data_IF_919748310291
#
_entry.id   IF_919748310291
#
_cell.length_a   1.000
_cell.length_b   1.000
_cell.length_c   1.000
_cell.angle_alpha   90.00
_cell.angle_beta   90.00
_cell.angle_gamma   90.00
#
_symmetry.space_group_name_H-M   'P 1'
#
loop_
_entity.id
_entity.type
_entity.pdbx_description
1 polymer ?
#
# COMPACT_ATOMS: atom_id res chain seq x y z
N UNK A 1 -8.04 -17.26 -12.73
CA UNK A 1 -7.75 -15.52 -13.23
C UNK A 1 -6.88 -14.94 -12.17
N UNK A 2 -6.84 -15.40 -10.42
CA UNK A 2 -5.73 -15.08 -9.78
C UNK A 2 -4.23 -14.98 -10.25
N UNK A 3 -3.71 -16.18 -10.78
CA UNK A 3 -2.71 -17.05 -11.20
C UNK A 3 -2.08 -15.85 -12.31
N UNK A 4 -2.60 -15.46 -13.15
CA UNK A 4 -2.76 -14.62 -14.24
C UNK A 4 -2.71 -13.08 -13.96
N UNK A 5 -3.54 -12.52 -13.14
CA UNK A 5 -3.10 -11.17 -12.47
C UNK A 5 -1.80 -11.08 -11.59
N UNK A 6 -1.06 -12.30 -10.83
CA UNK A 6 0.09 -12.48 -10.52
C UNK A 6 0.99 -12.26 -11.24
N UNK A 7 1.10 -12.93 -12.73
CA UNK A 7 1.44 -13.17 -14.04
C UNK A 7 1.73 -11.65 -14.25
N UNK A 8 0.73 -10.72 -14.71
CA UNK A 8 0.97 -9.68 -15.24
C UNK A 8 1.68 -8.25 -14.39
N UNK A 9 1.17 -8.44 -13.11
CA UNK A 9 2.14 -7.92 -11.74
C UNK A 9 3.49 -8.33 -12.24
N UNK A 10 3.85 -9.47 -12.18
CA UNK A 10 5.42 -9.85 -12.36
C UNK A 10 6.07 -9.15 -13.39
N UNK A 11 5.45 -9.44 -14.91
CA UNK A 11 5.43 -8.59 -16.49
C UNK A 11 5.56 -7.12 -16.21
N UNK A 12 4.61 -6.64 -15.13
CA UNK A 12 4.52 -4.95 -14.99
C UNK A 12 5.80 -4.82 -14.27
N UNK A 13 6.19 -5.17 -13.58
CA UNK A 13 7.85 -4.50 -12.85
C UNK A 13 9.18 -4.89 -13.72
N UNK A 14 9.19 -5.88 -14.66
CA UNK A 14 10.15 -6.02 -15.31
C UNK A 14 9.57 -5.23 -16.83
N UNK A 15 8.72 -4.77 -17.07
CA UNK A 15 8.30 -3.67 -18.03
C UNK A 15 8.49 -2.22 -17.08
N UNK A 16 8.66 -1.60 -16.19
CA UNK A 16 8.89 -0.86 -15.39
C UNK A 16 10.16 -0.70 -15.53
N UNK A 17 11.11 -1.49 -15.16
CA UNK A 17 12.45 -1.84 -14.93
C UNK A 17 13.47 -1.05 -16.55
N UNK A 18 12.58 -1.94 -17.34
CA UNK A 18 13.01 -1.38 -18.54
C UNK A 18 12.50 -0.42 -19.12
N UNK A 19 11.37 0.48 -19.08
CA UNK A 19 11.04 1.98 -19.24
C UNK A 19 11.94 2.56 -18.31
N UNK A 20 12.52 2.07 -17.32
CA UNK A 20 13.04 3.28 -16.67
C UNK A 20 14.69 3.46 -17.20
N UNK A 21 14.70 2.48 -18.15
CA UNK A 21 16.37 2.70 -19.09
C UNK A 21 16.08 3.18 -20.07
N UNK A 22 14.61 3.74 -20.96
CA UNK A 22 14.05 3.86 -22.22
C UNK A 22 12.87 4.82 -21.85
N UNK A 23 12.37 5.94 -21.67
CA UNK A 23 11.56 6.95 -21.76
C UNK A 23 11.02 6.80 -22.79
N UNK A 24 10.97 6.64 -24.07
CA UNK A 24 9.96 6.19 -24.90
C UNK A 24 9.28 5.25 -24.36
N UNK A 25 9.44 4.25 -24.59
CA UNK A 25 8.87 2.91 -23.53
C UNK A 25 8.49 2.88 -22.64
N UNK A 26 8.92 3.73 -21.66
CA UNK A 26 7.86 3.77 -20.60
C UNK A 26 6.78 4.87 -21.00
N UNK A 27 7.11 5.66 -21.58
CA UNK A 27 5.59 6.67 -22.12
C UNK A 27 4.39 5.88 -22.30
N UNK A 28 4.97 5.00 -23.83
CA UNK A 28 4.23 4.16 -24.40
C UNK A 28 3.26 3.01 -23.46
N UNK A 29 3.75 2.22 -22.43
CA UNK A 29 3.49 1.90 -21.92
C UNK A 29 2.64 2.53 -20.58
N UNK A 30 2.66 3.64 -20.28
CA UNK A 30 1.75 4.54 -19.60
C UNK A 30 0.27 4.10 -20.36
N UNK A 31 0.82 5.53 -21.42
CA UNK A 31 -0.71 5.29 -22.41
C UNK A 31 -1.40 4.32 -22.57
N UNK A 32 -0.42 3.13 -22.86
CA UNK A 32 -1.18 1.75 -23.11
C UNK A 32 -2.22 1.20 -21.63
N UNK A 33 -1.44 1.36 -21.00
CA UNK A 33 -1.73 0.58 -19.62
C UNK A 33 -3.40 1.89 -19.24
N UNK A 34 -3.36 3.06 -19.17
CA UNK A 34 -4.20 3.57 -19.05
C UNK A 34 -5.56 3.63 -19.85
N UNK A 35 -5.36 3.15 -21.30
CA UNK A 35 -6.23 3.22 -22.45
C UNK A 35 -7.06 1.91 -21.82
N UNK A 36 -5.88 0.86 -21.64
CA UNK A 36 -6.36 -0.55 -21.46
C UNK A 36 -7.71 -0.06 -20.04
N UNK A 37 -6.89 0.64 -19.16
CA UNK A 37 -8.02 0.90 -18.07
C UNK A 37 -9.03 1.49 -18.43
N UNK A 38 -9.01 2.39 -19.08
CA UNK A 38 -10.48 3.09 -19.78
C UNK A 38 -11.49 1.85 -20.28
N UNK A 39 -10.93 1.19 -21.54
CA UNK A 39 -11.79 0.03 -21.97
C UNK A 39 -12.12 -1.03 -21.12
N UNK A 40 -11.46 -1.49 -20.04
CA UNK A 40 -12.32 -2.26 -19.07
C UNK A 40 -13.26 -1.38 -18.11
N UNK A 41 -12.70 -0.21 -17.35
CA UNK A 41 -13.76 0.77 -16.82
C UNK A 41 -15.11 1.01 -17.77
N UNK A 42 -14.95 0.87 -18.72
CA UNK A 42 -16.14 1.20 -19.66
C UNK A 42 -17.26 0.33 -19.67
N UNK A 43 -16.90 -1.00 -20.33
CA UNK A 43 -17.24 -2.19 -20.21
C UNK A 43 -17.81 -2.65 -19.00
N UNK A 44 -16.83 -3.03 -17.68
CA UNK A 44 -16.99 -3.40 -16.23
C UNK A 44 -16.35 -2.42 -15.24
N UNK A 45 -17.20 -1.43 -14.92
CA UNK A 45 -16.75 -0.36 -13.45
C UNK A 45 -15.96 -1.20 -12.55
N UNK A 46 -16.42 -2.12 -11.65
CA UNK A 46 -16.22 -2.93 -10.60
C UNK A 46 -14.54 -3.57 -11.09
N UNK A 47 -14.35 -3.52 -12.11
CA UNK A 47 -13.10 -4.77 -12.33
C UNK A 47 -12.24 -2.73 -12.79
N UNK A 48 -12.26 -2.33 -13.46
CA UNK A 48 -12.23 -1.07 -13.50
C UNK A 48 -11.04 -0.37 -12.44
N UNK A 49 -12.25 -0.19 -11.38
CA UNK A 49 -12.21 0.40 -10.28
C UNK A 49 -11.19 -0.69 -8.89
N UNK A 50 -11.32 -2.03 -9.77
CA UNK A 50 -10.47 -3.19 -8.44
C UNK A 50 -8.78 -3.09 -9.34
N UNK A 51 -8.58 -3.03 -10.52
CA UNK A 51 -7.50 -2.50 -11.31
C UNK A 51 -6.80 -0.78 -10.56
N UNK A 52 -7.82 0.26 -10.30
CA UNK A 52 -7.20 0.90 -9.66
C UNK A 52 -6.77 0.63 -8.10
N UNK A 53 -7.33 -0.17 -7.99
CA UNK A 53 -6.60 -0.74 -6.46
C UNK A 53 -5.20 -1.32 -6.41
N UNK A 54 -4.82 -2.05 -7.46
CA UNK A 54 -3.80 -3.00 -7.60
C UNK A 54 -3.17 -2.40 -7.72
N UNK A 55 -2.94 -0.86 -9.00
CA UNK A 55 -1.97 -0.18 -8.96
C UNK A 55 -1.52 1.10 -7.63
N UNK A 56 -2.20 1.09 -6.85
CA UNK A 56 -2.13 1.60 -5.29
C UNK A 56 -1.74 1.05 -4.42
N UNK A 57 -1.88 -0.31 -4.69
CA UNK A 57 -0.98 -1.46 -3.59
C UNK A 57 0.23 -1.77 -4.30
N UNK A 58 0.61 -1.89 -5.49
CA UNK A 58 2.01 -2.38 -6.12
C UNK A 58 2.65 -1.42 -6.59
N UNK A 59 2.14 0.13 -7.03
CA UNK A 59 2.83 0.88 -7.64
C UNK A 59 3.48 2.18 -6.15
N UNK A 60 3.20 1.56 -5.04
CA UNK A 60 3.72 2.67 -3.86
C UNK A 60 3.63 4.20 -4.40
N UNK A 61 4.23 5.04 -4.64
CA UNK A 61 4.65 5.96 -5.33
C UNK A 61 3.29 6.32 -6.36
N UNK A 62 3.35 5.55 -7.25
CA UNK A 62 2.82 5.06 -8.39
C UNK A 62 3.92 5.79 -9.88
N UNK A 63 4.85 5.81 -9.79
CA UNK A 63 5.65 5.92 -10.60
C UNK A 63 6.80 4.77 -11.34
N UNK A 64 5.70 3.73 -11.29
CA UNK A 64 5.92 2.43 -12.11
C UNK A 64 6.67 2.68 -13.51
N UNK A 65 5.33 3.42 -14.50
CA UNK A 65 6.40 3.95 -15.41
C UNK A 65 5.59 5.37 -15.78
N UNK A 66 6.02 6.12 -16.75
CA UNK A 66 6.14 7.91 -16.47
C UNK A 66 5.68 7.79 -18.44
N UNK A 67 5.17 8.84 -18.57
CA UNK A 67 4.43 9.62 -19.87
C UNK A 67 5.07 10.86 -19.44
N UNK A 68 6.28 10.87 -20.69
CA UNK A 68 7.15 12.09 -20.71
C UNK A 68 6.52 12.89 -21.98
N UNK A 69 6.49 14.43 -21.86
CA UNK A 69 6.11 15.51 -22.35
C UNK A 69 7.01 16.79 -22.27
N UNK A 70 7.63 16.65 -23.22
CA UNK A 70 8.67 17.55 -23.33
C UNK A 70 9.32 17.56 -21.62
N UNK A 71 9.06 18.74 -20.72
CA UNK A 71 9.90 18.62 -19.19
C UNK A 71 8.76 18.15 -18.06
N UNK A 72 7.64 17.80 -18.77
CA UNK A 72 6.68 17.49 -17.93
C UNK A 72 6.37 15.56 -17.72
N UNK A 73 6.70 15.15 -16.30
CA UNK A 73 6.83 13.56 -16.32
C UNK A 73 5.31 13.31 -15.72
N UNK A 74 4.40 12.48 -16.30
CA UNK A 74 3.14 12.26 -15.83
C UNK A 74 2.97 10.59 -15.85
N UNK A 75 2.98 10.56 -13.90
CA UNK A 75 3.20 8.88 -13.76
C UNK A 75 1.72 8.38 -13.79
N UNK A 76 2.08 6.79 -14.38
CA UNK A 76 1.19 5.98 -14.30
C UNK A 76 -0.26 6.08 -13.80
N UNK A 77 0.08 6.60 -12.33
CA UNK A 77 -1.02 6.99 -10.98
C UNK A 77 -1.82 7.93 -11.24
N UNK A 78 -0.98 9.09 -12.21
CA UNK A 78 -1.62 10.18 -12.17
C UNK A 78 -2.81 10.42 -13.55
N UNK A 79 -2.39 9.49 -14.57
CA UNK A 79 -3.08 9.38 -15.52
C UNK A 79 -3.77 8.36 -15.32
N UNK A 80 -3.67 7.32 -14.65
CA UNK A 80 -5.10 6.74 -14.23
C UNK A 80 -6.05 7.03 -13.61
N UNK A 81 -5.86 8.40 -12.74
CA UNK A 81 -6.51 8.95 -11.91
C UNK A 81 -7.34 10.44 -12.80
N UNK A 82 -6.40 10.65 -13.58
CA UNK A 82 -7.13 11.38 -14.32
C UNK A 82 -8.41 10.75 -15.15
N UNK A 83 -7.71 9.72 -15.94
CA UNK A 83 -8.78 8.91 -16.92
C UNK A 83 -10.26 8.63 -15.84
N UNK A 84 -9.95 7.98 -14.64
CA UNK A 84 -11.17 7.86 -13.74
C UNK A 84 -12.42 8.88 -13.10
N UNK A 85 -11.20 10.02 -13.29
CA UNK A 85 -11.70 11.24 -12.36
C UNK A 85 -13.17 11.60 -14.17
N UNK A 86 -12.12 11.72 -14.83
CA UNK A 86 -13.22 12.04 -16.35
C UNK A 86 -13.80 11.31 -16.92
N UNK A 87 -13.57 9.84 -16.48
CA UNK A 87 -14.48 8.88 -16.68
C UNK A 87 -16.44 8.85 -15.61
N UNK A 88 -15.49 9.53 -14.37
CA UNK A 88 -16.93 9.85 -13.34
C UNK A 88 -17.33 10.92 -13.93
N UNK A 89 -17.23 12.21 -14.50
CA UNK A 89 -17.31 13.09 -14.35
C UNK A 89 -18.72 13.18 -15.84
N UNK A 90 -18.02 12.32 -16.98
CA UNK A 90 -18.90 11.89 -17.71
C UNK A 90 -20.19 10.97 -17.75
N UNK A 91 -19.75 10.07 -16.43
CA UNK A 91 -21.29 9.41 -16.27
C UNK A 91 -22.08 10.77 -15.24
N UNK A 92 -21.17 11.28 -14.32
CA UNK A 92 -22.01 12.39 -13.71
C UNK A 92 -22.69 13.20 -15.53
N UNK A 93 -22.42 13.62 -16.48
CA UNK A 93 -23.03 14.38 -17.05
C UNK A 93 -24.21 13.56 -17.72
N UNK A 94 -23.79 12.53 -18.04
CA UNK A 94 -24.58 11.75 -19.23
C UNK A 94 -25.92 10.79 -18.06
N UNK A 95 -25.64 10.41 -16.61
CA UNK A 95 -26.23 10.05 -16.08
C UNK A 95 -27.32 10.60 -15.29
N UNK A 96 -28.59 11.51 -15.38
CA UNK A 96 -29.42 11.72 -14.40
C UNK A 96 -29.71 11.02 -12.47
N UNK A 97 -29.58 9.85 -12.52
CA UNK A 97 -29.16 8.97 -11.63
C UNK A 97 -27.93 9.26 -10.24
N UNK A 98 -27.56 10.35 -9.90
CA UNK A 98 -26.75 11.15 -8.99
C UNK A 98 -26.38 9.86 -8.10
N UNK A 99 -25.66 8.54 -7.75
CA UNK A 99 -25.47 7.51 -7.06
C UNK A 99 -25.09 8.66 -5.19
N UNK A 100 -24.48 9.54 -5.72
CA UNK A 100 -23.43 10.41 -4.89
C UNK A 100 -24.56 11.40 -3.67
N UNK A 101 -25.62 11.67 -4.58
CA UNK A 101 -26.81 12.52 -4.02
C UNK A 101 -27.89 11.25 -3.08
N UNK A 102 -27.88 10.11 -3.29
CA UNK A 102 -28.59 9.32 -2.43
C UNK A 102 -28.04 8.85 -1.23
N UNK A 103 -26.82 8.79 -1.04
CA UNK A 103 -26.29 8.50 0.31
C UNK A 103 -26.20 9.19 1.29
N UNK A 104 -26.21 8.60 2.66
CA UNK A 104 -25.76 9.27 3.69
C UNK A 104 -24.31 10.32 3.61
N UNK A 105 -24.13 9.66 2.99
CA UNK A 105 -22.06 9.87 3.00
C UNK A 105 -21.72 11.36 2.43
N UNK A 106 -23.18 11.94 1.37
CA UNK A 106 -22.67 12.59 0.62
C UNK A 106 -22.19 13.80 1.72
N UNK A 107 -23.02 13.80 2.77
CA UNK A 107 -22.47 15.07 3.70
C UNK A 107 -20.64 15.58 4.31
N UNK A 108 -20.27 13.81 4.14
CA UNK A 108 -18.87 13.85 5.28
C UNK A 108 -18.31 13.97 3.59
N UNK A 109 -18.61 13.46 2.50
CA UNK A 109 -17.54 14.13 1.44
C UNK A 109 -17.68 15.47 0.92
N UNK A 110 -19.14 16.13 1.17
CA UNK A 110 -18.82 17.75 1.16
C UNK A 110 -18.49 18.53 1.94
N UNK A 111 -18.38 17.68 3.22
CA UNK A 111 -17.49 18.18 4.52
C UNK A 111 -16.12 18.30 4.14
N UNK A 112 -15.72 17.19 3.83
CA UNK A 112 -14.18 16.68 3.39
C UNK A 112 -13.44 17.95 2.39
N UNK A 113 -14.24 17.68 1.34
CA UNK A 113 -14.41 18.53 0.36
C UNK A 113 -14.43 19.90 0.57
N UNK A 114 -15.19 20.57 1.42
CA UNK A 114 -14.91 21.84 1.68
C UNK A 114 -13.49 22.29 2.94
N UNK A 115 -13.40 21.22 3.75
CA UNK A 115 -12.01 21.26 4.27
C UNK A 115 -10.76 21.48 3.59
N UNK A 116 -10.94 20.54 2.06
CA UNK A 116 -9.64 20.46 0.98
C UNK A 116 -9.72 21.71 0.21
N UNK A 117 -10.64 22.34 -0.19
CA UNK A 117 -10.98 23.94 -0.81
C UNK A 117 -10.37 24.86 0.32
N UNK A 118 -11.09 24.71 1.46
CA UNK A 118 -10.65 25.77 2.10
C UNK A 118 -9.03 25.81 2.28
N UNK A 119 -8.32 24.54 3.17
CA UNK A 119 -7.09 24.57 2.86
C UNK A 119 -6.41 24.99 2.01
N UNK A 120 -6.70 24.77 0.63
CA UNK A 120 -6.15 25.10 -0.63
C UNK A 120 -6.03 26.52 -0.68
N UNK A 121 -7.51 27.36 -0.02
CA UNK A 121 -7.84 28.90 -0.63
C UNK A 121 -6.93 29.49 0.25
N UNK A 122 -6.98 28.74 1.43
CA UNK A 122 -6.05 29.52 3.09
C UNK A 122 -4.29 29.14 2.80
N UNK A 123 -4.02 28.21 1.89
CA UNK A 123 -2.34 27.93 1.62
C UNK A 123 -2.26 29.22 0.49
N UNK A 124 -3.32 29.42 -0.55
CA UNK A 124 -2.58 29.94 -1.62
C UNK A 124 -2.87 31.55 -0.87
N UNK A 125 -3.50 32.15 0.11
CA UNK A 125 -4.31 33.23 0.49
C UNK A 125 -2.76 34.22 1.51
N UNK A 126 -2.03 32.93 1.82
CA UNK A 126 -0.73 32.80 1.93
C UNK A 126 0.90 32.98 1.91
N UNK A 127 0.24 33.02 0.43
CA UNK A 127 1.58 33.78 -1.09
C UNK A 127 2.39 32.35 -0.85
N UNK A 128 2.20 31.01 -0.60
CA UNK A 128 2.52 29.80 -1.56
C UNK A 128 2.16 29.69 -3.11
N UNK A 129 3.89 29.14 -3.24
CA UNK A 129 3.52 28.98 -4.69
C UNK A 129 2.23 27.57 -5.27
N UNK A 130 1.42 27.99 -6.14
CA UNK A 130 0.95 26.54 -6.69
C UNK A 130 1.22 25.21 -6.87
N UNK A 131 2.88 25.29 -7.07
CA UNK A 131 3.34 23.93 -7.26
C UNK A 131 3.54 23.77 -6.04
N UNK A 132 4.09 24.20 -5.19
CA UNK A 132 4.19 23.58 -3.63
C UNK A 132 2.48 23.48 -2.71
N UNK A 133 1.63 24.22 -2.98
CA UNK A 133 0.09 23.29 -2.85
C UNK A 133 -0.39 22.83 -3.60
N UNK A 134 0.01 22.20 -4.94
CA UNK A 134 -0.02 21.09 -5.68
C UNK A 134 0.13 19.78 -4.97
N UNK A 135 1.55 19.61 -4.89
CA UNK A 135 2.50 18.58 -4.17
C UNK A 135 1.80 18.36 -2.60
N UNK A 136 1.19 19.40 -2.63
CA UNK A 136 0.78 18.99 -0.66
C UNK A 136 -0.30 17.94 -0.98
N UNK A 137 -1.52 18.96 -1.62
CA UNK A 137 -2.80 18.76 -1.97
C UNK A 137 -2.93 17.48 -2.73
N UNK A 138 -1.88 17.09 -4.04
CA UNK A 138 -2.35 15.37 -4.63
C UNK A 138 -2.69 14.57 -3.92
N UNK A 139 -1.69 14.11 -2.56
CA UNK A 139 -2.12 13.01 -2.16
C UNK A 139 -3.60 13.27 -1.52
N UNK A 140 -4.66 14.01 -1.28
CA UNK A 140 -5.67 14.18 -0.77
C UNK A 140 -6.52 14.00 -1.79
N UNK A 141 -6.22 14.46 -3.35
CA UNK A 141 -7.41 14.48 -4.27
C UNK A 141 -7.75 12.96 -4.86
N UNK A 142 -6.99 12.12 -4.40
CA UNK A 142 -8.25 10.75 -4.21
C UNK A 142 -9.29 10.28 -3.99
N UNK A 143 -9.91 11.68 -2.97
CA UNK A 143 -11.23 11.52 -2.18
C UNK A 143 -12.27 11.68 -3.22
N UNK A 144 -11.37 12.51 -4.09
CA UNK A 144 -12.45 12.98 -5.63
C UNK A 144 -12.81 11.78 -6.32
N UNK A 145 -12.25 10.46 -6.07
CA UNK A 145 -12.46 8.89 -6.91
C UNK A 145 -13.69 8.49 -6.03
N UNK A 146 -14.26 8.67 -4.88
CA UNK A 146 -15.03 8.18 -3.60
C UNK A 146 -16.71 7.83 -4.51
N UNK A 147 -17.01 8.72 -5.03
CA UNK A 147 -18.39 8.42 -6.12
C UNK A 147 -18.02 7.20 -7.19
N UNK A 148 -16.83 7.16 -7.76
CA UNK A 148 -16.66 5.95 -8.60
C UNK A 148 -16.53 4.48 -7.82
N UNK A 149 -16.24 4.87 -6.89
CA UNK A 149 -15.33 3.60 -5.95
C UNK A 149 -17.09 2.95 -5.32
N UNK A 150 -17.97 4.08 -5.06
CA UNK A 150 -19.66 3.52 -4.61
C UNK A 150 -19.88 3.71 -5.53
N UNK A 151 -20.15 3.72 -6.81
CA UNK A 151 -21.13 3.60 -8.12
C UNK A 151 -20.94 1.35 -8.14
N UNK A 152 -18.77 1.48 -8.50
CA UNK A 152 -18.76 0.74 -9.13
C UNK A 152 -19.32 -0.83 -7.85
N UNK A 153 -19.41 -0.25 -6.21
CA UNK A 153 -19.42 -1.22 -5.34
C UNK A 153 -21.19 -1.88 -5.25
N UNK A 154 -22.10 -0.88 -5.82
CA UNK A 154 -23.48 -0.79 -6.19
C UNK A 154 -23.96 -1.61 -6.79
N UNK A 155 -23.16 -1.33 -8.42
CA UNK A 155 -23.34 -2.29 -9.60
C UNK A 155 -22.81 -3.46 -9.42
N UNK A 156 -21.73 -3.75 -8.66
CA UNK A 156 -21.03 -5.03 -8.58
C UNK A 156 -21.80 -5.96 -7.54
N UNK A 157 -22.45 -5.34 -6.33
CA UNK A 157 -23.45 -6.29 -5.16
C UNK A 157 -22.01 -7.44 -4.66
N UNK A 158 -22.41 -7.34 -3.35
CA UNK A 158 -21.52 -8.26 -2.43
C UNK A 158 -20.29 -9.64 -2.85
N UNK A 159 -21.30 -10.23 -4.00
CA UNK A 159 -20.53 -11.15 -4.11
C UNK A 159 -19.51 -10.80 -5.25
N UNK A 160 -19.63 -9.95 -6.03
CA UNK A 160 -18.88 -9.49 -6.97
C UNK A 160 -17.69 -8.94 -6.35
N UNK A 161 -17.73 -7.96 -5.52
CA UNK A 161 -16.36 -7.52 -4.73
C UNK A 161 -15.85 -8.48 -3.92
N UNK A 162 -16.75 -9.67 -3.13
CA UNK A 162 -15.49 -10.38 -2.44
C UNK A 162 -15.17 -11.20 -3.89
N UNK A 163 -15.53 -11.32 -5.17
CA UNK A 163 -14.89 -11.90 -5.84
C UNK A 163 -13.59 -11.40 -6.33
N UNK A 164 -13.79 -9.96 -6.85
CA UNK A 164 -12.45 -9.13 -7.06
C UNK A 164 -11.66 -9.17 -6.03
N UNK A 165 -12.28 -9.03 -4.51
CA UNK A 165 -10.94 -8.95 -3.66
C UNK A 165 -10.34 -9.80 -3.30
N UNK A 166 -10.75 -11.13 -4.21
CA UNK A 166 -9.92 -12.75 -4.00
C UNK A 166 -8.78 -12.54 -5.21
N UNK A 167 -9.61 -12.05 -6.00
CA UNK A 167 -8.69 -12.10 -7.61
C UNK A 167 -8.02 -11.36 -7.80
N UNK A 168 -7.93 -9.89 -7.18
CA UNK A 168 -7.06 -8.94 -7.25
C UNK A 168 -5.94 -8.31 -6.72
N UNK A 169 -6.66 -8.28 -4.95
CA UNK A 169 -5.95 -8.06 -3.77
C UNK A 169 -4.80 -8.90 -3.37
N UNK A 170 -6.02 -9.77 -3.15
CA UNK A 170 -4.87 -11.25 -2.74
C UNK A 170 -3.37 -11.27 -3.53
N UNK A 171 -3.47 -11.57 -5.23
CA UNK A 171 -2.47 -11.51 -5.58
C UNK A 171 -1.51 -10.60 -5.69
N UNK A 172 -2.16 -9.12 -5.39
CA UNK A 172 -1.49 -8.38 -5.56
C UNK A 172 -0.56 -8.04 -4.48
N UNK A 173 -1.00 -8.36 -3.23
CA UNK A 173 -0.41 -8.71 -1.61
C UNK A 173 1.00 -9.59 -1.90
N UNK A 174 0.16 -11.03 -2.60
CA UNK A 174 1.22 -12.07 -2.75
C UNK A 174 2.43 -11.44 -3.28
N UNK A 175 2.34 -10.65 -4.50
CA UNK A 175 3.17 -10.31 -5.46
C UNK A 175 4.06 -8.94 -4.47
N UNK A 176 3.47 -8.52 -4.17
CA UNK A 176 4.11 -7.41 -3.10
C UNK A 176 5.02 -7.73 -2.00
N UNK A 177 4.76 -9.00 -1.67
CA UNK A 177 5.42 -9.86 -0.49
C UNK A 177 6.79 -10.60 -1.38
N UNK A 178 6.14 -11.52 -2.00
CA UNK A 178 7.46 -11.84 -3.38
C UNK A 178 8.38 -10.71 -3.48
N UNK A 179 8.31 -9.60 -4.09
CA UNK A 179 8.86 -8.31 -4.44
C UNK A 179 10.04 -8.29 -3.45
N UNK A 180 9.17 -8.08 -1.76
CA UNK A 180 10.07 -7.74 -0.84
C UNK A 180 11.33 -8.88 -0.25
N UNK A 181 11.10 -10.24 -0.76
CA UNK A 181 11.36 -11.02 -0.49
C UNK A 181 12.74 -11.54 -1.22
N UNK A 182 12.38 -11.05 -2.62
CA UNK A 182 13.27 -10.76 -3.40
C UNK A 182 14.75 -9.87 -3.58
N UNK A 183 14.21 -8.66 -3.31
CA UNK A 183 14.78 -7.93 -2.62
C UNK A 183 15.83 -7.53 -1.61
N UNK A 184 15.19 -8.55 -0.91
CA UNK A 184 15.84 -8.57 0.84
C UNK A 184 17.15 -9.86 0.61
N UNK A 185 16.93 -10.71 -0.07
CA UNK A 185 17.46 -11.66 -0.41
C UNK A 185 18.67 -11.03 -1.72
N UNK A 186 18.40 -10.31 -2.60
CA UNK A 186 19.10 -9.69 -3.63
C UNK A 186 20.19 -9.33 -2.87
N UNK A 187 19.59 -7.69 -1.74
CA UNK A 187 20.44 -7.50 -1.46
C UNK A 187 21.48 -8.17 -0.19
N UNK A 188 20.94 -9.34 0.47
CA UNK A 188 22.13 -9.96 1.43
C UNK A 188 22.71 -10.57 1.04
N UNK A 189 22.69 -10.91 -0.65
CA UNK A 189 24.04 -11.92 -1.14
C UNK A 189 24.55 -11.45 -1.73
N UNK A 190 24.06 -10.54 -2.56
CA UNK A 190 25.02 -10.34 -3.64
C UNK A 190 25.59 -8.32 -3.81
N UNK A 191 26.60 -8.35 -3.77
CA UNK A 191 27.76 -6.74 -3.59
C UNK A 191 27.27 -5.78 -4.32
N UNK A 192 26.97 -4.61 -3.34
CA UNK A 192 26.41 -3.22 -3.81
C UNK A 192 26.22 -3.00 -5.15
N UNK A 193 27.91 -2.80 -6.02
CA UNK A 193 28.01 -2.84 -7.00
C UNK A 193 27.31 -3.04 -8.56
N UNK A 194 26.93 -4.76 -7.69
CA UNK A 194 26.41 -5.52 -8.50
C UNK A 194 24.65 -5.28 -8.74
N UNK A 195 23.93 -4.57 -7.79
CA UNK A 195 23.03 -4.02 -7.45
C UNK A 195 22.65 -2.86 -7.40
N UNK A 196 23.62 -1.90 -7.81
CA UNK A 196 23.23 -0.18 -8.40
C UNK A 196 22.25 -0.16 -8.94
N UNK A 197 22.03 -0.85 -10.31
CA UNK A 197 21.25 -0.73 -11.35
C UNK A 197 19.68 -1.32 -10.82
N UNK A 198 19.52 -2.32 -10.12
CA UNK A 198 17.79 -2.27 -9.40
C UNK A 198 17.61 -1.69 -8.49
N UNK A 199 18.84 -1.10 -8.00
CA UNK A 199 18.49 -0.05 -6.06
C UNK A 199 18.10 1.68 -6.82
N UNK A 200 18.99 1.59 -8.04
CA UNK A 200 18.75 3.08 -8.43
C UNK A 200 16.85 3.17 -9.17
N UNK A 201 16.41 1.67 -10.34
CA UNK A 201 15.52 1.84 -10.62
C UNK A 201 14.31 1.32 -9.65
N UNK A 202 14.72 1.11 -8.33
CA UNK A 202 13.69 1.04 -7.47
C UNK A 202 13.77 2.39 -6.68
N UNK A 203 14.57 3.08 -6.71
CA UNK A 203 14.68 4.14 -5.84
C UNK A 203 13.65 5.44 -6.75
N UNK A 204 14.54 5.23 -7.93
CA UNK A 204 13.90 6.67 -9.09
C UNK A 204 12.62 6.52 -9.24
N UNK A 205 11.79 5.23 -9.43
CA UNK A 205 10.38 4.68 -9.77
C UNK A 205 9.51 4.60 -8.50
N UNK A 206 10.27 5.29 -7.30
CA UNK A 206 9.55 5.30 -6.16
C UNK A 206 8.87 4.41 -5.75
N UNK A 207 9.59 3.01 -5.59
CA UNK A 207 8.96 1.88 -5.07
C UNK A 207 9.34 1.52 -3.77
N UNK A 208 10.16 2.43 -3.26
CA UNK A 208 10.36 2.32 -1.74
C UNK A 208 12.44 2.55 -1.65
N UNK A 209 12.92 2.31 -0.23
CA UNK A 209 14.23 2.08 -0.15
C UNK A 209 14.50 0.80 0.44
N UNK A 210 15.99 0.53 0.18
CA UNK A 210 16.24 -0.23 0.88
C UNK A 210 17.69 -0.24 1.15
N UNK A 211 17.65 -0.27 2.55
CA UNK A 211 19.04 0.17 3.31
C UNK A 211 19.68 -1.10 4.39
N UNK A 212 20.65 -0.77 4.38
CA UNK A 212 21.49 -1.94 5.48
C UNK A 212 20.60 -1.38 6.91
N UNK A 213 20.81 -2.64 7.39
CA UNK A 213 20.31 -2.80 8.96
C UNK A 213 21.11 -3.65 9.80
N UNK A 214 22.58 -3.61 9.45
CA UNK A 214 23.41 -4.00 10.21
C UNK A 214 23.79 -5.71 10.07
N UNK A 215 25.23 -5.78 10.36
CA UNK A 215 25.15 -7.72 10.60
C UNK A 215 24.83 -8.23 8.94
N UNK A 216 25.14 -7.69 7.96
CA UNK A 216 24.67 -8.16 6.19
C UNK A 216 23.14 -8.29 6.59
N UNK A 217 22.06 -7.61 7.05
CA UNK A 217 20.79 -7.51 7.05
C UNK A 217 20.14 -6.36 6.42
N UNK A 218 19.37 -6.50 5.15
CA UNK A 218 19.03 -5.63 4.58
C UNK A 218 17.94 -4.93 5.27
N UNK A 219 17.15 -3.52 5.41
CA UNK A 219 15.67 -3.33 5.19
C UNK A 219 15.46 -2.93 3.55
N UNK A 220 14.14 -3.56 3.58
CA UNK A 220 13.62 -3.29 2.29
C UNK A 220 12.03 -2.64 2.98
N UNK A 221 12.22 -1.48 2.52
CA UNK A 221 10.64 -0.44 3.03
C UNK A 221 10.32 0.25 1.78
N UNK A 222 8.89 -0.04 1.83
CA UNK A 222 7.87 0.71 0.64
C UNK A 222 6.54 1.55 1.40
N UNK A 223 6.23 2.21 0.93
CA UNK A 223 5.04 2.53 1.38
C UNK A 223 3.67 1.79 0.65
N UNK A 224 3.31 1.36 -0.28
CA UNK A 224 2.44 0.10 -0.08
C UNK A 224 2.61 -1.15 0.80
N UNK A 225 3.39 -1.09 2.15
CA UNK A 225 3.85 -2.10 2.60
C UNK A 225 2.65 -1.70 3.71
N UNK A 226 2.17 -0.26 3.45
CA UNK A 226 0.70 -0.24 4.57
C UNK A 226 -0.03 -1.45 3.95
N UNK A 227 -0.66 -1.60 3.13
CA UNK A 227 -1.77 -2.37 2.31
C UNK A 227 -1.28 -3.86 2.69
N UNK A 228 -0.03 -4.43 3.27
CA UNK A 228 0.65 -5.70 3.99
C UNK A 228 -0.10 -5.00 4.93
N UNK A 229 0.19 -4.14 5.96
CA UNK A 229 -0.46 -4.22 7.27
C UNK A 229 -1.84 -4.31 7.58
N UNK A 230 -2.54 -3.94 6.27
CA UNK A 230 -3.97 -3.97 6.23
C UNK A 230 -4.63 -5.45 5.78
N UNK A 231 -3.84 -6.02 5.42
CA UNK A 231 -3.31 -7.43 4.84
C UNK A 231 -3.81 -8.31 5.94
N UNK A 232 -2.71 -8.24 6.91
CA UNK A 232 -2.15 -8.97 7.96
C UNK A 232 -3.33 -9.01 8.90
N UNK A 233 -3.85 -7.80 9.94
CA UNK A 233 -5.27 -7.47 10.21
C UNK A 233 -6.64 -8.11 9.71
N UNK A 234 -6.53 -8.06 8.23
CA UNK A 234 -7.80 -8.99 7.42
C UNK A 234 -7.63 -10.17 7.63
N UNK A 235 -6.36 -10.98 7.42
CA UNK A 235 -5.91 -12.36 7.84
C UNK A 235 -5.89 -12.66 8.91
N UNK A 236 -5.62 -12.23 10.08
CA UNK A 236 -6.23 -12.60 11.51
C UNK A 236 -7.62 -12.37 12.05
N UNK A 237 -8.22 -11.24 11.31
CA UNK A 237 -9.59 -11.85 11.46
C UNK A 237 -10.44 -13.12 10.97
N UNK A 238 -10.17 -13.02 9.97
CA UNK A 238 -10.65 -14.42 9.31
C UNK A 238 -10.30 -15.40 9.45
N UNK A 239 -9.09 -15.79 10.12
CA UNK A 239 -8.47 -17.14 10.69
C UNK A 239 -9.24 -17.32 12.12
N UNK A 240 -9.44 -15.94 12.56
CA UNK A 240 -9.98 -16.08 13.93
C UNK A 240 -11.74 -16.82 13.73
N UNK A 241 -12.12 -16.65 12.87
CA UNK A 241 -13.71 -16.01 12.58
C UNK A 241 -13.71 -17.71 11.98
N UNK A 242 -13.21 -18.43 11.16
CA UNK A 242 -12.81 -19.20 10.72
C UNK A 242 -12.83 -20.48 11.68
N UNK A 243 -11.46 -20.35 12.41
CA UNK A 243 -11.57 -21.67 13.18
C UNK A 243 -12.47 -21.32 14.41
N UNK A 244 -13.16 -21.01 14.93
CA UNK A 244 -14.33 -20.39 15.61
C UNK A 244 -15.63 -21.19 15.45
N UNK A 245 -15.44 -21.54 13.71
CA UNK A 245 -16.91 -21.92 13.14
C UNK A 245 -16.94 -23.24 12.85
N UNK A 246 -15.39 -23.99 13.48
CA UNK A 246 -15.82 -25.71 12.93
C UNK A 246 -15.34 -26.16 11.84
N UNK A 247 -15.29 -24.90 11.20
CA UNK A 247 -15.25 -25.22 9.01
C UNK A 247 -14.13 -25.87 8.47
N UNK A 248 -14.50 -26.81 8.07
CA UNK A 248 -13.34 -27.49 7.09
C UNK A 248 -12.06 -27.61 6.85
N UNK A 249 -11.31 -28.34 6.87
CA UNK A 249 -9.66 -27.88 6.55
C UNK A 249 -9.45 -27.06 5.24
N UNK A 250 -9.97 -27.20 4.51
CA UNK A 250 -9.89 -26.57 2.59
C UNK A 250 -9.16 -25.47 3.05
N UNK A 251 -9.96 -24.12 3.16
CA UNK A 251 -9.52 -22.73 3.15
C UNK A 251 -8.49 -22.37 4.17
N UNK A 252 -8.57 -23.18 5.18
CA UNK A 252 -7.28 -22.41 6.17
C UNK A 252 -5.86 -22.51 6.00
N UNK A 253 -5.44 -22.99 4.95
CA UNK A 253 -4.03 -22.96 4.20
C UNK A 253 -4.12 -21.97 3.29
N UNK A 254 -5.21 -21.69 2.32
CA UNK A 254 -4.74 -20.59 1.95
C UNK A 254 -4.66 -19.01 2.41
N UNK A 255 -5.56 -19.12 3.92
CA UNK A 255 -5.51 -17.84 4.62
C UNK A 255 -4.15 -18.05 5.88
N UNK A 256 -4.03 -18.90 6.06
CA UNK A 256 -2.58 -19.03 6.64
C UNK A 256 -1.70 -18.36 6.10
N UNK A 257 -1.44 -18.67 4.34
CA UNK A 257 -0.44 -18.41 3.60
C UNK A 257 -0.55 -17.05 3.24
N UNK A 258 -1.67 -16.67 3.29
CA UNK A 258 -1.86 -14.83 2.64
C UNK A 258 -1.62 -13.85 4.17
N UNK A 259 -2.07 -14.94 5.63
CA UNK A 259 -1.71 -13.73 6.42
C UNK A 259 0.07 -14.05 6.74
N UNK A 260 0.69 -15.17 6.55
CA UNK A 260 1.98 -15.25 6.70
C UNK A 260 2.66 -14.27 5.49
N UNK A 261 2.69 -14.37 4.37
CA UNK A 261 3.08 -13.44 3.31
C UNK A 261 3.08 -11.85 3.99
N UNK A 262 1.90 -11.49 4.16
CA UNK A 262 1.68 -10.36 4.67
C UNK A 262 2.64 -10.34 5.83
N UNK A 263 2.93 -10.72 6.96
CA UNK A 263 3.21 -10.62 8.06
C UNK A 263 5.06 -10.63 7.57
N UNK A 264 5.56 -11.36 6.70
CA UNK A 264 7.00 -11.70 6.05
C UNK A 264 6.72 -10.17 5.34
N UNK A 265 6.39 -9.43 4.79
CA UNK A 265 6.28 -8.28 3.92
C UNK A 265 6.31 -7.12 5.06
N UNK A 266 5.68 -6.63 5.98
CA UNK A 266 5.74 -6.15 7.47
C UNK A 266 7.01 -6.20 7.90
N UNK A 267 7.42 -7.56 8.50
CA UNK A 267 8.93 -8.13 9.18
C UNK A 267 10.29 -7.44 8.24
N UNK A 268 10.05 -7.77 7.12
CA UNK A 268 11.03 -7.14 6.12
C UNK A 268 11.29 -5.88 6.00
N UNK A 269 10.38 -4.99 6.07
CA UNK A 269 9.91 -3.87 6.04
C UNK A 269 10.85 -3.12 7.41
N UNK A 270 11.19 -3.79 8.66
CA UNK A 270 11.88 -3.14 10.14
C UNK A 270 10.91 -1.40 9.81
N UNK A 271 9.82 -1.52 9.83
CA UNK A 271 9.27 -0.16 10.13
C UNK A 271 8.27 -0.37 11.41
N UNK A 272 8.74 0.92 12.29
CA UNK A 272 8.02 0.33 13.67
C UNK A 272 6.86 0.99 13.52
N UNK A 273 6.80 1.77 13.13
CA UNK A 273 5.42 2.48 12.72
C UNK A 273 4.18 1.56 11.87
N UNK A 274 4.30 1.08 11.03
CA UNK A 274 3.60 -0.22 10.63
C UNK A 274 3.48 -1.48 11.33
N UNK A 275 4.99 -1.89 11.95
CA UNK A 275 4.24 -3.07 13.31
C UNK A 275 3.32 -2.29 14.77
N UNK A 276 3.84 -1.50 14.72
CA UNK A 276 2.61 -0.80 15.86
C UNK A 276 1.33 -0.57 15.32
N UNK A 277 1.08 0.06 14.32
CA UNK A 277 -0.46 0.30 13.64
C UNK A 277 -0.81 -1.26 13.28
N UNK A 278 0.16 -1.88 12.86
CA UNK A 278 -0.66 -3.93 12.46
C UNK A 278 -1.00 -4.03 13.86
N UNK A 279 0.06 -3.87 15.35
CA UNK A 279 0.06 -4.75 16.52
C UNK A 279 -1.57 -4.31 16.69
N UNK A 280 -1.52 -2.56 17.25
CA UNK A 280 -2.68 -2.14 17.89
C UNK A 280 -4.14 -2.73 17.18
N UNK A 281 -3.99 -2.69 15.64
CA UNK A 281 -5.53 -3.25 14.97
C UNK A 281 -5.79 -4.36 15.09
N UNK A 282 -4.90 -5.03 15.27
CA UNK A 282 -4.44 -6.49 15.36
C UNK A 282 -5.02 -6.86 16.84
N UNK A 283 -4.55 -6.44 17.86
CA UNK A 283 -5.39 -6.10 19.57
C UNK A 283 -6.86 -5.46 19.39
N UNK A 284 -7.29 -4.69 18.44
CA UNK A 284 -8.84 -4.05 18.63
C UNK A 284 -9.44 -5.12 17.56
N UNK A 285 -9.17 -6.16 17.17
CA UNK A 285 -9.97 -6.95 16.46
C UNK A 285 -10.81 -7.96 17.02
N UNK A 286 -10.16 -8.66 18.20
CA UNK A 286 -11.13 -8.72 19.76
C UNK A 286 -12.19 -7.91 19.60
N UNK A 287 -12.22 -6.92 20.13
CA UNK A 287 -12.64 -5.53 20.88
C UNK A 287 -13.98 -5.29 19.98
N UNK A 288 -14.11 -5.43 18.91
CA UNK A 288 -14.82 -5.41 17.27
C UNK A 288 -15.29 -6.08 17.43
N UNK A 289 -15.26 -7.55 17.32
CA UNK A 289 -15.76 -9.22 16.83
C UNK A 289 -17.19 -8.44 17.30
N UNK A 290 -17.75 -9.02 16.02
CA UNK A 290 -19.10 -8.35 16.10
C UNK A 290 -20.21 -9.90 17.56
N UNK A 291 -21.22 -9.50 17.97
CA UNK A 291 -21.40 -10.13 19.40
C UNK A 291 -22.17 -11.17 18.32
N UNK A 292 -22.46 -12.75 18.63
CA UNK A 292 -23.09 -13.50 18.46
C UNK A 292 -22.79 -14.45 17.40
N UNK A 293 -21.42 -14.56 17.57
CA UNK A 293 -20.82 -16.04 16.74
C UNK A 293 -19.50 -16.58 17.49
N UNK A 294 -19.67 -18.22 17.31
CA UNK A 294 -18.52 -19.00 17.73
C UNK A 294 -17.12 -18.52 17.66
N UNK A 295 -16.36 -17.90 17.92
CA UNK A 295 -15.10 -17.39 18.11
C UNK A 295 -14.29 -18.14 18.83
N UNK A 296 -13.18 -18.34 18.38
CA UNK A 296 -12.09 -19.43 19.34
C UNK A 296 -11.85 -18.46 20.45
N UNK A 297 -11.29 -18.65 21.99
CA UNK A 297 -10.97 -18.34 22.71
C UNK A 297 -10.03 -17.47 22.40
N UNK A 298 -9.90 -16.32 23.17
CA UNK A 298 -8.40 -14.95 22.95
C UNK A 298 -7.46 -15.76 23.00
N UNK A 299 -6.85 -16.79 24.06
CA UNK A 299 -6.15 -17.25 24.46
C UNK A 299 -5.63 -18.12 23.05
N UNK A 300 -6.50 -19.05 22.63
CA UNK A 300 -5.98 -19.52 21.11
C UNK A 300 -5.68 -19.01 19.99
N UNK A 301 -6.43 -17.93 19.93
CA UNK A 301 -6.37 -16.59 18.76
C UNK A 301 -4.90 -16.10 19.12
N UNK A 302 -4.19 -15.57 20.21
CA UNK A 302 -3.22 -14.87 20.28
C UNK A 302 -2.08 -16.07 20.42
N UNK A 303 -2.12 -17.12 20.69
CA UNK A 303 -1.30 -18.13 20.60
C UNK A 303 -0.70 -18.14 19.06
N UNK A 304 -1.96 -18.92 18.26
CA UNK A 304 -2.04 -18.60 16.59
C UNK A 304 -1.38 -17.41 16.41
N UNK A 305 -1.21 -16.29 16.58
CA UNK A 305 -0.49 -15.16 16.08
C UNK A 305 0.84 -15.02 16.45
N UNK A 306 1.11 -15.32 17.29
CA UNK A 306 2.07 -15.70 18.35
C UNK A 306 3.28 -16.50 17.57
N UNK A 307 2.65 -17.64 17.07
CA UNK A 307 3.13 -18.72 15.83
C UNK A 307 3.35 -18.09 14.84
N UNK A 308 2.67 -17.44 14.26
CA UNK A 308 2.01 -17.01 12.87
C UNK A 308 3.70 -15.67 12.51
N UNK A 309 3.63 -14.84 13.86
CA UNK A 309 5.00 -13.59 13.79
C UNK A 309 5.85 -14.02 13.88
N UNK A 310 6.06 -15.48 14.61
CA UNK A 310 7.49 -15.97 14.44
C UNK A 310 7.52 -16.71 13.56
N UNK A 311 6.82 -16.90 13.11
CA UNK A 311 7.10 -18.13 11.37
C UNK A 311 7.35 -17.03 10.46
N UNK A 312 7.17 -15.75 10.74
CA UNK A 312 7.58 -14.51 9.51
C UNK A 312 8.62 -14.20 9.97
N UNK A 313 9.40 -14.17 11.08
CA UNK A 313 10.15 -13.59 11.59
C UNK A 313 11.61 -14.57 11.12
N UNK A 314 10.93 -15.76 11.39
CA UNK A 314 11.66 -17.02 11.37
C UNK A 314 12.18 -16.92 9.76
N UNK A 315 10.96 -16.96 8.48
CA UNK A 315 10.99 -17.01 7.63
C UNK A 315 12.10 -15.58 6.78
N UNK A 316 11.92 -14.69 7.39
CA UNK A 316 12.65 -13.50 6.96
C UNK A 316 14.05 -13.47 7.25
N UNK A 317 14.65 -13.82 8.47
CA UNK A 317 16.25 -14.93 9.02
C UNK A 317 16.17 -15.96 8.14
N UNK A 318 15.86 -16.63 7.92
CA UNK A 318 15.91 -17.68 6.36
C UNK A 318 16.11 -17.17 5.43
N UNK A 319 15.75 -16.45 4.94
CA UNK A 319 15.86 -15.69 3.61
C UNK A 319 17.22 -15.01 3.76
N UNK A 320 17.34 -14.33 4.78
CA UNK A 320 18.78 -13.66 4.78
C UNK A 320 20.23 -14.38 4.76
N UNK A 321 19.65 -15.95 5.73
CA UNK A 321 21.13 -16.65 5.72
C UNK A 321 21.18 -17.55 4.79
N UNK A 322 20.58 -18.14 3.85
CA UNK A 322 19.72 -19.06 3.04
C UNK A 322 21.73 -18.74 1.73
N UNK A 323 22.88 -19.62 1.72
CA UNK A 323 23.32 -19.73 1.25
C UNK A 323 23.26 -20.35 -0.08
N UNK A 324 22.48 -20.00 -1.16
CA UNK A 324 22.38 -20.48 -2.27
C UNK A 324 21.38 -19.53 -3.74
N UNK A 325 22.21 -19.43 -4.32
CA UNK A 325 23.75 -19.89 -4.86
C UNK A 325 25.19 -19.08 -4.43
N UNK A 326 24.23 -18.05 -3.52
CA UNK A 326 25.81 -17.09 -3.50
C UNK A 326 25.81 -17.55 -1.43
N UNK A 327 26.83 -17.43 -0.98
CA UNK A 327 26.72 -16.99 0.55
C UNK A 327 26.54 -15.75 0.58
N UNK A 328 25.71 -15.76 1.88
CA UNK A 328 25.17 -14.51 2.60
C UNK A 328 26.39 -13.61 2.47
N UNK A 329 26.13 -12.12 2.93
CA UNK A 329 27.64 -11.57 2.66
C UNK A 329 27.96 -11.03 4.34
N UNK A 330 26.84 -11.49 5.41
CA UNK A 330 27.19 -11.35 6.95
C UNK A 330 26.34 -12.65 8.10
N UNK A 331 26.06 -12.16 8.99
CA UNK A 331 25.99 -13.01 9.95
C UNK A 331 24.68 -12.63 10.09
N UNK A 332 23.25 -11.88 9.17
CA UNK A 332 21.85 -11.97 10.04
C UNK A 332 21.91 -12.21 10.78
N UNK A 333 21.71 -11.16 12.38
CA UNK A 333 20.87 -12.03 13.15
C UNK A 333 19.71 -11.44 13.55
N UNK A 334 19.07 -11.92 14.51
CA UNK A 334 17.61 -11.91 15.69
C UNK A 334 17.97 -10.44 15.90
N UNK A 335 19.28 -9.78 16.29
CA UNK A 335 19.63 -9.05 17.02
C UNK A 335 19.14 -7.54 16.08
N UNK A 336 19.59 -7.83 14.59
CA UNK A 336 18.89 -6.75 13.90
C UNK A 336 16.81 -6.09 14.28
N UNK A 337 16.65 -7.19 14.66
CA UNK A 337 15.07 -6.73 15.46
C UNK A 337 15.05 -6.63 16.72
N UNK A 338 16.14 -6.85 17.94
CA UNK A 338 16.45 -6.13 19.26
C UNK A 338 16.71 -4.85 18.67
N UNK A 339 17.24 -4.40 17.95
CA UNK A 339 18.27 -3.05 17.64
C UNK A 339 17.33 -1.97 17.24
N UNK A 340 15.76 -2.84 16.84
CA UNK A 340 15.38 -1.95 16.26
C UNK A 340 13.98 -1.22 17.61
N UNK A 341 14.43 -1.79 18.87
CA UNK A 341 13.41 -1.34 19.91
C UNK A 341 14.60 -0.39 20.65
N UNK A 342 15.99 -0.25 20.61
CA UNK A 342 16.31 1.02 20.86
C UNK A 342 16.45 2.14 20.61
N UNK A 343 16.98 3.03 21.33
CA UNK A 343 17.26 4.64 20.89
C UNK A 343 17.94 4.71 19.49
N UNK A 344 16.97 5.40 19.00
CA UNK A 344 17.53 6.09 17.41
C UNK A 344 17.59 7.17 17.75
N UNK A 345 18.56 8.39 16.74
CA UNK A 345 18.75 9.79 16.62
C UNK A 345 17.41 10.21 16.10
N UNK A 346 17.03 9.37 14.81
CA UNK A 346 16.20 10.19 14.09
C UNK A 346 14.56 9.85 14.64
N UNK A 347 14.20 8.97 15.81
CA UNK A 347 12.84 9.37 16.17
C UNK A 347 13.39 10.60 17.71
N UNK A 348 14.03 10.77 18.52
CA UNK A 348 14.29 11.80 19.47
C UNK A 348 14.12 12.78 18.64
N UNK A 349 15.02 13.20 17.58
CA UNK A 349 14.83 14.68 16.81
C UNK A 349 13.44 14.43 16.59
N UNK A 350 12.47 13.63 15.97
CA UNK A 350 11.08 14.40 15.72
C UNK A 350 10.53 14.09 17.13
N UNK A 351 10.56 13.68 18.00
CA UNK A 351 10.48 14.09 19.27
C UNK A 351 10.53 15.10 20.00
N UNK A 352 11.67 15.77 19.67
CA UNK A 352 12.00 16.94 19.84
C UNK A 352 11.69 18.03 19.11
N UNK A 353 10.74 17.79 18.32
CA UNK A 353 9.41 18.79 17.11
C UNK A 353 8.11 18.67 17.81
N UNK A 354 8.21 17.75 19.00
CA UNK A 354 6.67 18.16 19.00
C UNK A 354 6.65 19.31 19.74
N UNK A 355 7.31 19.86 20.49
CA UNK A 355 7.15 20.98 21.32
C UNK A 355 7.15 22.11 20.62
N UNK A 356 8.19 22.75 19.72
CA UNK A 356 8.01 23.53 18.66
C UNK A 356 7.01 23.48 17.68
N UNK A 357 6.13 22.44 17.64
CA UNK A 357 5.12 22.09 16.47
C UNK A 357 3.81 22.39 17.46
N UNK A 358 3.83 22.21 18.82
CA UNK A 358 2.74 22.27 19.78
C UNK A 358 2.49 23.87 19.85
N UNK A 359 4.18 24.45 20.16
CA UNK A 359 3.78 25.62 19.93
C UNK A 359 3.28 26.68 19.03
N UNK A 360 3.70 26.38 18.20
CA UNK A 360 3.27 27.01 16.51
C UNK A 360 1.88 26.41 16.62
N UNK A 361 1.57 25.40 16.84
CA UNK A 361 -0.37 25.13 16.84
C UNK A 361 -1.02 26.15 18.00
N UNK A 362 -0.57 26.41 18.79
CA UNK A 362 -1.16 27.38 19.95
C UNK A 362 -1.02 28.96 19.40
N UNK A 363 -0.19 29.05 18.32
CA UNK A 363 -0.56 30.84 18.46
C UNK A 363 -1.24 30.51 16.93
N UNK A 364 -1.45 29.70 16.45
CA UNK A 364 -2.77 30.05 15.11
C UNK A 364 -3.75 28.76 15.25
N UNK A 365 -4.10 28.65 16.18
CA UNK A 365 -4.92 26.73 16.46
C UNK A 365 -6.11 26.69 15.63
N UNK A 366 -6.99 27.85 14.91
CA UNK A 366 -8.25 27.98 14.30
C UNK A 366 -7.79 28.06 12.37
N UNK A 367 -6.74 28.19 12.31
CA UNK A 367 -6.28 28.97 10.66
C UNK A 367 -5.65 28.25 10.55
N UNK A 368 -4.75 27.15 11.45
CA UNK A 368 -3.91 25.77 11.31
C UNK A 368 -2.30 26.59 10.54
N UNK A 369 -1.43 26.49 11.41
CA UNK A 369 -0.08 26.56 10.93
C UNK A 369 1.23 25.04 10.99
N UNK A 370 0.43 24.06 11.48
CA UNK A 370 1.21 23.26 12.84
C UNK A 370 1.50 22.04 11.92
N UNK A 371 0.99 21.45 11.00
CA UNK A 371 1.26 20.20 9.99
C UNK A 371 2.21 20.09 8.33
N UNK A 372 2.98 21.37 7.91
CA UNK A 372 2.89 21.77 6.84
C UNK A 372 4.36 22.61 6.99
#
# INVERSE_FOLDING_TARGET
MGALVFVLLFLLDIFSAIGWWSLGFSSVLTAVSVLAWVLVAIKNLPLGVSLLLVELIVGSFGRLTEFTFGSTEISLRLGLFIAAFGLMLYQIASDRQHIIFRHSWRWWFAGALAVLVWAAAWSYYNWNSLNDLFLDANGYLYILLLPLFLQAFEQAGQEKILHYARVVFIPAIIWLSVRTIVLLYLFTHFSAEALVPVYQWYRDSGLGEITPAGGGFFRVFSQSHIYASLASVIGFAWLWRYLGQNSKIPLLHPMIFFTLTSLITLIASLSRSLWLGAAAAWFLIPLLALPGKKLISLTKYLLISIILIASAAGMVLAVARVNWPVKSLGSASAQVFANRFGTEPAGQARLALLKPLAEAIKHNFILGRGFG
#
